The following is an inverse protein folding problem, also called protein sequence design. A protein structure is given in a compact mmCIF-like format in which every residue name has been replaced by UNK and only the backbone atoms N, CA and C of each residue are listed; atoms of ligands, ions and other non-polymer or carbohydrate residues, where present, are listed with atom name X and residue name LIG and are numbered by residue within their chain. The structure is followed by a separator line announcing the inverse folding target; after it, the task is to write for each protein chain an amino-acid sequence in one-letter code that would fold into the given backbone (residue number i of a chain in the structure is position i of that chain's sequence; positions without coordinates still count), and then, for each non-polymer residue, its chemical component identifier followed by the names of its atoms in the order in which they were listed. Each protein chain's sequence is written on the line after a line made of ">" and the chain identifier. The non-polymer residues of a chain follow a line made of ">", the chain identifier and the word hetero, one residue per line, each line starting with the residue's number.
data_IF_438639118618
#
_entry.id   IF_438639118618
#
_cell.length_a   1.000
_cell.length_b   1.000
_cell.length_c   1.000
_cell.angle_alpha   90.00
_cell.angle_beta   90.00
_cell.angle_gamma   90.00
#
_symmetry.space_group_name_H-M   'P 1'
#
loop_
_entity.id
_entity.type
_entity.pdbx_description
1 polymer ?
#
# COMPACT_ATOMS: atom_id res chain seq x y z
N UNK A 1 -41.58 27.78 -21.96
CA UNK A 1 -40.06 29.21 -22.42
C UNK A 1 -39.78 29.60 -21.30
N UNK A 2 -39.02 28.70 -20.53
CA UNK A 2 -38.06 29.57 -19.29
C UNK A 2 -37.04 30.20 -19.82
N UNK A 3 -37.15 31.70 -18.58
CA UNK A 3 -36.47 32.50 -19.33
C UNK A 3 -34.89 32.39 -19.11
N UNK A 4 -34.18 32.60 -20.24
CA UNK A 4 -32.62 31.97 -20.05
C UNK A 4 -31.74 33.13 -19.47
N UNK A 5 -32.22 34.14 -18.95
CA UNK A 5 -31.71 35.11 -18.39
C UNK A 5 -32.06 34.61 -16.76
N UNK A 6 -33.23 34.02 -16.39
CA UNK A 6 -33.15 33.59 -14.92
C UNK A 6 -32.15 32.17 -14.88
N UNK A 7 -31.92 31.40 -15.80
CA UNK A 7 -31.55 30.36 -15.51
C UNK A 7 -29.86 30.82 -15.70
N UNK A 8 -29.31 31.73 -16.19
CA UNK A 8 -27.67 32.79 -16.16
C UNK A 8 -27.80 33.37 -14.46
N UNK A 9 -28.80 33.78 -13.84
CA UNK A 9 -28.60 34.63 -12.41
C UNK A 9 -28.47 33.10 -11.58
N UNK A 10 -29.16 32.10 -11.96
CA UNK A 10 -28.84 30.99 -10.72
C UNK A 10 -27.82 30.21 -10.80
N UNK A 11 -27.24 30.36 -12.06
CA UNK A 11 -25.75 29.18 -12.44
C UNK A 11 -24.80 30.46 -11.48
N UNK A 12 -25.01 32.39 -11.46
CA UNK A 12 -23.78 32.95 -11.11
C UNK A 12 -24.46 32.70 -9.49
N UNK A 13 -25.04 32.38 -8.83
CA UNK A 13 -25.33 32.53 -7.88
C UNK A 13 -24.96 31.33 -7.02
N UNK A 14 -24.87 30.48 -7.92
CA UNK A 14 -24.88 28.90 -7.20
C UNK A 14 -22.96 29.00 -7.42
N UNK A 15 -22.16 29.57 -8.55
CA UNK A 15 -21.01 29.59 -8.65
C UNK A 15 -20.56 30.79 -7.41
N UNK A 16 -20.95 31.57 -7.03
CA UNK A 16 -20.86 32.29 -5.83
C UNK A 16 -21.36 31.83 -4.28
N UNK A 17 -22.06 30.89 -3.97
CA UNK A 17 -21.82 31.01 -3.22
C UNK A 17 -20.92 28.86 -2.93
N UNK A 18 -20.10 28.68 -3.49
CA UNK A 18 -19.45 27.26 -4.02
C UNK A 18 -18.14 28.15 -3.16
N UNK A 19 -17.83 29.57 -4.02
CA UNK A 19 -16.47 30.21 -3.38
C UNK A 19 -16.45 30.62 -2.20
N UNK A 20 -17.60 31.04 -1.52
CA UNK A 20 -17.77 31.59 -0.31
C UNK A 20 -17.74 30.25 0.80
N UNK A 21 -18.23 29.14 0.34
CA UNK A 21 -17.90 27.74 1.06
C UNK A 21 -16.81 27.20 1.32
N UNK A 22 -15.67 27.39 -0.06
CA UNK A 22 -14.52 26.83 0.24
C UNK A 22 -14.11 28.14 0.63
N UNK A 23 -13.39 29.14 0.31
CA UNK A 23 -12.89 30.40 1.56
C UNK A 23 -13.70 29.87 2.68
N UNK A 24 -14.66 29.47 3.26
CA UNK A 24 -15.20 28.88 4.51
C UNK A 24 -14.10 27.87 5.02
N UNK A 25 -14.54 27.27 4.49
CA UNK A 25 -13.38 25.86 4.67
C UNK A 25 -11.84 25.98 5.15
N UNK A 26 -11.35 26.93 3.94
CA UNK A 26 -10.35 27.32 4.26
C UNK A 26 -9.60 27.73 5.37
N UNK A 27 -10.42 28.87 5.74
CA UNK A 27 -10.43 29.92 6.97
C UNK A 27 -10.55 29.38 8.18
N UNK A 28 -11.62 28.18 8.01
CA UNK A 28 -11.91 26.96 9.35
C UNK A 28 -10.25 26.27 9.41
N UNK A 29 -10.09 25.50 8.49
CA UNK A 29 -8.61 24.45 8.51
C UNK A 29 -7.59 25.73 9.26
N UNK A 30 -7.38 26.82 8.77
CA UNK A 30 -5.94 28.05 8.81
C UNK A 30 -6.46 28.32 10.33
N UNK A 31 -7.68 28.80 10.97
CA UNK A 31 -7.76 28.57 12.79
C UNK A 31 -7.91 27.51 13.51
N UNK A 32 -7.64 26.32 13.01
CA UNK A 32 -7.61 24.94 13.41
C UNK A 32 -6.29 24.36 13.68
N UNK A 33 -5.49 24.99 12.38
CA UNK A 33 -3.83 24.90 12.58
C UNK A 33 -2.91 25.31 13.56
N UNK A 34 -3.85 26.58 13.97
CA UNK A 34 -2.91 28.01 14.56
C UNK A 34 -3.36 27.56 15.77
N UNK A 35 -4.23 26.49 16.36
CA UNK A 35 -4.40 26.04 17.72
C UNK A 35 -3.68 25.48 17.83
N UNK A 36 -2.95 24.48 17.35
CA UNK A 36 -2.35 23.20 17.96
C UNK A 36 -1.01 23.85 17.68
N UNK A 37 -0.47 25.12 17.18
CA UNK A 37 1.11 25.53 17.52
C UNK A 37 1.47 25.71 19.35
N UNK A 38 -0.01 26.66 19.40
CA UNK A 38 0.06 26.88 21.34
C UNK A 38 0.00 26.13 22.14
N UNK A 39 -0.07 24.99 22.21
CA UNK A 39 0.34 23.94 23.59
C UNK A 39 1.27 23.27 23.84
N UNK A 40 2.79 23.76 22.85
CA UNK A 40 4.02 22.70 23.21
C UNK A 40 4.99 23.79 24.38
N UNK A 41 4.49 24.83 24.53
CA UNK A 41 5.91 25.91 25.13
C UNK A 41 5.46 26.02 26.71
N UNK A 42 5.37 24.89 27.88
CA UNK A 42 5.75 25.16 29.00
C UNK A 42 5.74 23.85 29.67
N UNK A 43 7.04 23.77 30.11
CA UNK A 43 7.76 22.86 31.49
C UNK A 43 9.04 23.24 31.31
N UNK A 44 10.01 24.02 31.31
CA UNK A 44 11.33 24.03 31.57
C UNK A 44 11.70 24.82 33.27
N UNK A 45 11.93 23.60 34.03
CA UNK A 45 12.49 24.05 35.12
C UNK A 45 13.28 22.79 35.95
N UNK A 46 14.24 22.80 35.98
CA UNK A 46 15.72 22.91 36.66
C UNK A 46 15.28 21.48 38.00
N UNK A 47 16.54 20.62 37.72
CA UNK A 47 17.31 20.63 38.57
C UNK A 47 18.66 19.64 38.52
N UNK A 48 19.51 20.79 38.65
CA UNK A 48 21.50 20.16 38.79
C UNK A 48 21.27 19.03 39.96
N UNK A 49 22.36 18.21 39.60
CA UNK A 49 22.76 17.43 41.02
C UNK A 49 23.91 16.77 40.23
N UNK A 50 25.26 17.44 40.39
CA UNK A 50 26.60 16.51 40.72
C UNK A 50 27.18 15.47 39.75
N UNK A 51 28.63 15.22 39.20
CA UNK A 51 29.42 14.46 39.14
C UNK A 51 29.90 14.74 40.55
N UNK A 52 30.82 13.57 40.87
CA UNK A 52 32.42 13.54 40.99
C UNK A 52 33.33 13.25 39.86
N UNK A 53 34.26 12.92 39.29
CA UNK A 53 35.63 12.92 39.31
C UNK A 53 36.46 11.77 40.07
N UNK A 54 37.03 11.18 38.92
CA UNK A 54 38.88 10.75 38.89
C UNK A 54 39.12 9.09 38.79
N UNK A 55 39.65 8.90 37.84
CA UNK A 55 41.39 9.06 37.96
C UNK A 55 41.21 7.79 37.16
N UNK A 56 42.08 7.24 36.52
CA UNK A 56 44.28 7.31 35.74
C UNK A 56 43.62 6.08 34.80
N UNK A 57 44.89 6.83 33.65
CA UNK A 57 45.77 6.22 33.44
C UNK A 57 46.20 5.15 33.36
N UNK A 58 46.37 4.48 32.10
CA UNK A 58 47.91 3.15 31.65
C UNK A 58 47.89 3.03 29.99
N UNK A 59 49.20 4.09 29.79
CA UNK A 59 49.95 3.45 28.46
C UNK A 59 50.45 1.96 28.39
N UNK A 60 50.60 0.95 27.57
CA UNK A 60 51.76 0.88 26.44
C UNK A 60 51.27 0.49 25.56
N UNK A 61 52.50 1.02 24.45
CA UNK A 61 52.58 0.66 23.08
C UNK A 61 53.56 -0.87 22.79
N UNK A 62 53.23 -1.53 21.80
CA UNK A 62 54.39 -1.64 21.21
C UNK A 62 53.65 -2.82 19.59
N UNK A 63 53.88 -2.66 18.72
CA UNK A 63 55.05 -2.84 17.51
C UNK A 63 54.85 -4.26 17.19
N UNK A 64 54.71 -4.85 16.31
CA UNK A 64 55.50 -4.47 15.34
C UNK A 64 55.10 -5.66 13.57
N UNK A 65 54.76 -5.24 12.55
CA UNK A 65 55.29 -5.45 11.68
C UNK A 65 55.25 -7.25 10.91
N UNK A 66 54.86 -7.81 10.02
CA UNK A 66 55.77 -7.88 8.68
C UNK A 66 54.88 -8.74 7.77
N UNK A 67 55.67 -8.46 6.60
CA UNK A 67 54.98 -8.41 5.43
C UNK A 67 55.41 -10.28 4.97
N UNK A 68 54.42 -10.89 3.46
CA UNK A 68 54.56 -11.02 2.57
C UNK A 68 55.60 -12.22 2.43
N UNK A 69 55.50 -12.88 1.20
CA UNK A 69 54.82 -13.01 0.02
C UNK A 69 54.26 -14.15 -1.02
N UNK A 70 54.08 -14.04 -1.80
CA UNK A 70 53.33 -14.62 -3.29
C UNK A 70 54.51 -15.86 -3.12
N UNK A 71 53.84 -16.94 -3.94
CA UNK A 71 54.02 -18.47 -4.98
C UNK A 71 52.97 -17.83 -6.36
N UNK A 72 53.41 -17.72 -7.18
CA UNK A 72 52.94 -18.80 -8.32
C UNK A 72 53.30 -20.00 -8.64
N UNK A 73 52.25 -21.28 -8.43
CA UNK A 73 53.05 -21.99 -9.80
C UNK A 73 51.48 -22.69 -10.49
N UNK A 74 51.78 -22.43 -12.12
CA UNK A 74 50.82 -22.93 -13.14
C UNK A 74 51.72 -24.69 -12.85
N UNK A 75 50.90 -25.73 -13.43
CA UNK A 75 50.88 -26.51 -14.20
C UNK A 75 49.86 -27.52 -15.27
N UNK A 76 49.55 -27.09 -16.50
CA UNK A 76 49.12 -28.32 -17.21
C UNK A 76 48.87 -29.60 -16.91
N UNK A 77 47.85 -30.15 -17.59
CA UNK A 77 47.54 -31.23 -18.37
C UNK A 77 46.50 -31.92 -18.16
N UNK A 78 45.61 -32.08 -19.00
CA UNK A 78 44.62 -32.71 -19.72
C UNK A 78 44.43 -34.31 -19.38
N UNK A 79 43.14 -34.66 -19.98
CA UNK A 79 42.44 -35.70 -20.50
C UNK A 79 41.31 -36.71 -19.49
N UNK A 80 40.24 -36.78 -19.97
CA UNK A 80 39.37 -37.93 -20.51
C UNK A 80 38.51 -38.68 -19.07
N UNK A 81 37.41 -38.59 -19.32
CA UNK A 81 36.26 -39.66 -19.68
C UNK A 81 35.48 -39.57 -18.47
N UNK A 82 34.35 -39.09 -19.40
CA UNK A 82 33.06 -40.05 -18.99
C UNK A 82 31.78 -39.90 -17.69
N UNK A 83 30.75 -39.56 -18.67
CA UNK A 83 29.25 -39.81 -17.57
C UNK A 83 28.91 -39.78 -16.13
N UNK A 84 28.19 -39.36 -15.99
CA UNK A 84 26.65 -39.39 -15.69
C UNK A 84 25.68 -38.33 -15.09
N UNK A 85 24.56 -38.14 -16.06
CA UNK A 85 23.49 -38.05 -15.35
C UNK A 85 23.32 -36.66 -14.25
N UNK A 86 22.93 -35.60 -15.05
CA UNK A 86 22.00 -34.72 -14.38
C UNK A 86 20.93 -35.52 -14.10
N UNK A 87 20.45 -35.82 -13.80
CA UNK A 87 19.00 -35.18 -12.72
C UNK A 87 18.34 -34.08 -13.00
N UNK A 88 17.58 -33.59 -14.11
CA UNK A 88 16.91 -32.47 -14.62
C UNK A 88 15.63 -32.74 -13.67
N UNK A 89 15.63 -32.41 -12.54
CA UNK A 89 14.30 -32.05 -12.18
C UNK A 89 13.76 -30.69 -12.38
N UNK A 90 13.02 -31.05 -13.52
CA UNK A 90 11.99 -29.83 -14.17
C UNK A 90 11.17 -29.68 -12.63
N UNK A 91 11.38 -28.07 -12.37
CA UNK A 91 10.44 -27.79 -11.76
C UNK A 91 9.11 -27.32 -12.12
N UNK A 92 8.45 -28.45 -12.15
CA UNK A 92 6.74 -27.99 -12.64
C UNK A 92 6.23 -26.72 -12.09
N UNK A 93 6.63 -25.61 -13.13
CA UNK A 93 5.45 -24.36 -12.91
C UNK A 93 4.03 -24.63 -13.15
N UNK A 94 3.49 -24.20 -11.79
CA UNK A 94 2.48 -23.79 -11.26
C UNK A 94 1.97 -23.51 -12.27
N UNK A 95 0.74 -23.71 -13.06
CA UNK A 95 0.16 -22.92 -13.62
C UNK A 95 -0.39 -21.91 -13.19
N UNK A 96 -0.17 -20.24 -14.05
CA UNK A 96 -0.30 -19.35 -13.55
C UNK A 96 -2.07 -18.86 -13.95
N UNK A 97 -2.90 -18.69 -12.50
CA UNK A 97 -3.86 -18.63 -12.27
C UNK A 97 -4.35 -17.67 -13.30
N UNK A 98 -5.13 -17.31 -14.61
CA UNK A 98 -5.54 -16.81 -15.51
C UNK A 98 -6.10 -15.93 -14.24
N UNK A 99 -6.07 -13.91 -15.00
CA UNK A 99 -7.01 -13.66 -13.90
C UNK A 99 -8.70 -14.01 -14.11
N UNK A 100 -9.28 -14.18 -12.97
CA UNK A 100 -10.74 -14.37 -12.63
C UNK A 100 -11.42 -13.73 -13.44
N UNK A 101 -12.42 -13.95 -14.43
CA UNK A 101 -13.25 -13.34 -15.71
C UNK A 101 -14.02 -12.13 -14.48
N UNK A 102 -13.99 -11.12 -14.15
CA UNK A 102 -15.13 -10.14 -13.64
C UNK A 102 -16.39 -10.50 -14.04
N UNK A 103 -17.42 -11.02 -13.50
CA UNK A 103 -18.48 -10.83 -13.77
C UNK A 103 -19.38 -9.42 -14.12
N UNK A 104 -19.78 -9.35 -15.35
CA UNK A 104 -20.12 -8.04 -15.96
C UNK A 104 -21.53 -7.72 -14.83
N UNK A 105 -22.57 -8.78 -14.57
CA UNK A 105 -23.63 -8.50 -14.36
C UNK A 105 -23.90 -7.93 -12.84
N UNK A 106 -23.19 -7.87 -12.32
CA UNK A 106 -22.83 -7.61 -10.45
C UNK A 106 -22.96 -5.99 -10.54
N UNK A 107 -24.51 -5.36 -10.04
CA UNK A 107 -24.49 -4.36 -9.64
C UNK A 107 -23.62 -3.73 -8.50
N UNK A 108 -23.00 -2.43 -7.65
CA UNK A 108 -23.14 -1.98 -6.95
C UNK A 108 -23.60 -2.40 -5.55
N UNK A 109 -25.22 -2.84 -5.61
CA UNK A 109 -25.68 -3.28 -4.57
C UNK A 109 -25.54 -4.32 -4.56
N UNK A 110 -25.06 -5.62 -5.17
CA UNK A 110 -24.71 -6.63 -5.08
C UNK A 110 -23.16 -6.78 -4.90
N UNK A 111 -22.43 -5.93 -4.77
CA UNK A 111 -21.18 -5.99 -4.20
C UNK A 111 -21.80 -5.66 -2.35
N UNK A 112 -22.59 -4.64 -2.34
CA UNK A 112 -22.55 -4.51 -1.03
C UNK A 112 -23.29 -5.97 -0.47
N UNK A 113 -24.00 -5.90 -0.76
CA UNK A 113 -24.88 -7.26 -0.41
C UNK A 113 -24.04 -8.86 -0.20
N UNK A 114 -23.03 -8.82 -1.00
CA UNK A 114 -22.03 -9.61 -0.94
C UNK A 114 -21.13 -9.64 0.30
N UNK A 115 -20.30 -8.52 0.05
CA UNK A 115 -19.33 -8.01 1.36
C UNK A 115 -20.75 -8.13 2.44
N UNK A 116 -21.60 -7.82 3.26
CA UNK A 116 -22.39 -7.93 4.15
C UNK A 116 -22.64 -9.36 4.64
N UNK A 117 -22.41 -10.31 3.62
CA UNK A 117 -23.21 -11.80 3.70
C UNK A 117 -22.00 -12.82 3.87
N UNK A 118 -20.94 -11.92 3.21
CA UNK A 118 -19.71 -12.85 3.89
C UNK A 118 -18.63 -12.08 4.77
N UNK A 119 -19.31 -10.77 5.46
CA UNK A 119 -18.75 -10.14 6.41
C UNK A 119 -17.29 -10.03 6.09
N UNK A 120 -17.41 -9.45 4.77
CA UNK A 120 -15.93 -9.15 4.13
C UNK A 120 -15.79 -7.20 4.52
N UNK A 121 -14.52 -7.05 4.79
CA UNK A 121 -13.89 -5.86 4.70
C UNK A 121 -12.77 -5.70 4.04
N UNK A 122 -12.61 -4.19 3.56
CA UNK A 122 -11.34 -3.78 2.63
C UNK A 122 -10.46 -2.97 3.75
N UNK A 123 -9.42 -2.95 3.70
CA UNK A 123 -8.31 -2.23 4.63
C UNK A 123 -7.49 -1.26 3.96
N UNK A 124 -7.37 -0.41 3.94
CA UNK A 124 -5.86 0.33 2.84
C UNK A 124 -6.33 1.86 2.78
N UNK A 125 -5.57 2.69 1.85
CA UNK A 125 -5.48 4.00 2.07
C UNK A 125 -6.54 4.76 1.20
N UNK A 126 -5.91 5.73 0.52
CA UNK A 126 -6.64 7.30 -0.23
C UNK A 126 -7.12 5.92 -1.38
N UNK A 127 -6.88 4.93 -1.86
CA UNK A 127 -7.10 4.17 -3.46
C UNK A 127 -8.34 3.87 -2.49
N UNK A 128 -8.61 2.72 -1.39
CA UNK A 128 -10.00 2.46 -0.61
C UNK A 128 -11.02 3.69 -0.49
N UNK A 129 -10.80 4.56 -0.21
CA UNK A 129 -11.64 5.41 -0.24
C UNK A 129 -12.55 5.81 -1.19
N UNK A 130 -12.06 5.68 -2.20
CA UNK A 130 -13.25 5.30 -3.43
C UNK A 130 -14.17 4.82 -3.18
N UNK A 131 -14.28 3.60 -3.00
CA UNK A 131 -15.20 2.14 -2.49
C UNK A 131 -16.05 2.76 -2.05
N UNK A 132 -16.07 3.77 -0.85
CA UNK A 132 -17.15 4.52 -0.21
C UNK A 132 -17.64 5.90 -0.81
N UNK A 133 -16.84 6.39 -1.23
CA UNK A 133 -16.67 7.94 -1.60
C UNK A 133 -17.78 7.92 -2.72
N UNK A 134 -17.57 6.78 -3.88
CA UNK A 134 -18.27 6.55 -5.18
C UNK A 134 -19.65 5.56 -4.40
N UNK A 135 -20.19 5.53 -3.43
CA UNK A 135 -20.92 4.51 -3.07
C UNK A 135 -20.82 3.31 -3.46
N UNK A 136 -20.18 2.63 -3.68
CA UNK A 136 -19.94 0.89 -4.05
C UNK A 136 -20.11 0.09 -2.58
N UNK A 137 -19.43 0.01 -1.70
CA UNK A 137 -19.45 -0.44 -0.80
C UNK A 137 -20.00 0.62 0.55
N UNK A 138 -20.57 0.14 1.80
CA UNK A 138 -21.06 0.73 2.72
C UNK A 138 -19.43 0.74 3.37
N UNK A 139 -19.59 1.89 4.28
CA UNK A 139 -18.62 2.62 5.25
C UNK A 139 -18.39 1.18 6.25
N UNK A 140 -19.10 0.33 6.96
CA UNK A 140 -18.96 -0.59 7.44
C UNK A 140 -17.59 -1.47 6.99
N UNK A 141 -17.67 -1.56 5.66
CA UNK A 141 -17.06 -2.91 5.00
C UNK A 141 -15.74 -2.34 4.50
N UNK A 142 -15.68 -1.03 4.58
CA UNK A 142 -13.88 -0.28 4.74
C UNK A 142 -13.66 0.78 4.99
N UNK A 143 -12.25 0.36 5.73
CA UNK A 143 -11.31 1.48 6.84
C UNK A 143 -10.21 1.38 5.44
N UNK A 144 -10.29 3.15 5.94
CA UNK A 144 -9.39 4.05 4.88
C UNK A 144 -8.75 5.32 5.91
N UNK A 145 -7.31 5.39 5.48
CA UNK A 145 -6.58 6.35 5.31
C UNK A 145 -5.93 7.09 4.88
N UNK A 146 -5.75 8.17 4.43
CA UNK A 146 -5.34 8.78 3.15
C UNK A 146 -3.77 8.83 3.69
N UNK A 147 -3.31 8.21 2.82
CA UNK A 147 -1.48 8.47 3.28
C UNK A 147 -0.61 7.19 4.20
N UNK A 148 -1.89 6.02 4.32
CA UNK A 148 -1.47 4.80 5.17
C UNK A 148 -0.68 3.84 4.34
N UNK A 149 0.60 3.33 4.90
CA UNK A 149 0.83 2.18 4.56
C UNK A 149 1.17 1.18 5.19
N UNK A 150 1.28 0.39 4.69
CA UNK A 150 1.48 -1.20 5.46
C UNK A 150 2.12 -0.75 6.74
N UNK A 151 3.33 -0.27 6.82
CA UNK A 151 3.94 -0.14 8.15
C UNK A 151 2.99 0.40 9.10
N UNK A 152 2.31 1.39 8.88
CA UNK A 152 1.45 1.85 10.23
C UNK A 152 -0.01 1.56 10.11
N UNK A 153 -0.28 0.10 9.70
CA UNK A 153 -1.73 0.02 9.52
C UNK A 153 -2.35 -0.61 10.77
N UNK A 154 -1.66 -1.19 11.69
CA UNK A 154 -1.58 -1.42 12.73
C UNK A 154 -2.39 -0.38 13.44
N UNK A 155 -2.60 0.92 13.12
CA UNK A 155 -3.32 1.96 14.29
C UNK A 155 -5.00 2.16 13.93
N UNK A 156 -5.09 1.34 12.39
CA UNK A 156 -6.54 0.89 12.61
C UNK A 156 -6.85 -0.14 12.65
N UNK A 157 -6.05 -1.03 13.51
CA UNK A 157 -6.39 -2.28 14.18
C UNK A 157 -7.76 -2.82 15.08
N UNK A 158 -7.85 -1.51 15.90
CA UNK A 158 -9.25 -1.72 16.63
C UNK A 158 -10.30 -1.31 16.23
N UNK A 159 -10.52 -0.98 14.88
CA UNK A 159 -11.68 -0.86 13.74
C UNK A 159 -11.75 -2.19 13.47
N UNK A 160 -10.87 -2.38 12.93
CA UNK A 160 -10.85 -3.73 11.83
C UNK A 160 -11.44 -5.01 12.81
N UNK A 161 -10.41 -4.90 13.99
CA UNK A 161 -10.81 -5.82 15.23
C UNK A 161 -12.32 -5.82 15.99
N UNK A 162 -12.56 -4.68 15.69
CA UNK A 162 -14.25 -4.30 16.35
C UNK A 162 -15.31 -5.38 14.97
N UNK A 163 -14.76 -4.49 13.81
CA UNK A 163 -16.12 -5.44 12.97
C UNK A 163 -15.68 -6.59 12.65
N UNK A 164 -14.28 -7.65 13.19
CA UNK A 164 -13.87 -8.87 13.49
C UNK A 164 -14.02 -9.63 11.62
N UNK A 165 -13.76 -9.63 10.52
CA UNK A 165 -13.99 -9.89 8.89
C UNK A 165 -14.12 -11.36 9.07
N UNK A 166 -14.59 -12.20 8.33
CA UNK A 166 -13.99 -13.46 7.92
C UNK A 166 -13.36 -13.15 6.39
N UNK A 167 -13.32 -12.18 6.10
CA UNK A 167 -12.37 -12.00 5.07
C UNK A 167 -11.81 -10.23 5.05
N UNK A 168 -10.45 -10.08 5.00
CA UNK A 168 -9.79 -8.35 4.85
C UNK A 168 -8.72 -8.73 3.78
N UNK A 169 -9.57 -7.48 2.48
CA UNK A 169 -8.54 -7.44 1.44
C UNK A 169 -7.87 -5.97 2.29
N UNK A 170 -6.74 -6.43 1.58
CA UNK A 170 -5.97 -5.64 1.95
C UNK A 170 -5.02 -4.72 0.98
N UNK A 171 -5.34 -2.96 0.70
CA UNK A 171 -4.41 -2.16 -0.19
C UNK A 171 -3.98 -1.22 -0.24
N UNK A 172 -2.77 -2.02 -0.30
CA UNK A 172 -1.36 -0.63 0.25
C UNK A 172 -0.76 -1.36 -0.17
N UNK A 173 -0.01 0.17 -0.47
CA UNK A 173 1.63 0.21 -1.48
C UNK A 173 1.56 1.34 -2.01
N UNK A 174 0.62 1.95 -2.60
CA UNK A 174 0.73 3.61 -3.54
C UNK A 174 1.63 4.86 -2.62
N UNK A 175 1.30 4.46 -1.41
CA UNK A 175 2.24 4.98 -0.29
C UNK A 175 3.58 4.96 -0.15
N UNK A 176 3.71 3.21 0.37
CA UNK A 176 4.92 2.73 0.05
C UNK A 176 6.04 2.81 -0.55
N UNK A 177 5.39 2.90 -2.12
CA UNK A 177 6.79 3.13 -3.44
C UNK A 177 7.47 4.33 -2.88
N UNK A 178 7.10 5.40 -2.32
CA UNK A 178 7.19 7.06 -1.74
C UNK A 178 8.32 6.01 -1.32
N UNK A 179 7.71 5.80 0.15
CA UNK A 179 8.56 5.18 1.41
C UNK A 179 9.93 4.67 1.53
N UNK A 180 9.45 3.58 0.33
CA UNK A 180 10.86 2.31 0.12
C UNK A 180 11.01 2.74 -1.22
N UNK A 181 11.45 3.72 -1.40
CA UNK A 181 11.73 3.56 -3.12
C UNK A 181 12.66 2.88 -3.36
N UNK A 182 13.45 2.00 -3.89
CA UNK A 182 14.47 1.38 -4.73
C UNK A 182 14.48 0.23 -3.71
N UNK A 183 13.90 0.26 -3.01
CA UNK A 183 14.36 -1.10 -1.00
C UNK A 183 13.11 -2.02 -1.25
N UNK A 184 13.10 -2.72 -2.14
CA UNK A 184 11.66 -3.72 -2.27
C UNK A 184 11.84 -4.37 -0.79
N UNK A 185 12.84 -4.96 -0.48
CA UNK A 185 12.86 -5.73 0.83
C UNK A 185 12.45 -5.47 1.99
N UNK A 186 12.73 -4.02 2.35
CA UNK A 186 11.83 -3.86 3.57
C UNK A 186 10.66 -3.48 3.31
N UNK A 187 9.92 -3.14 2.24
CA UNK A 187 8.46 -3.17 2.46
C UNK A 187 8.42 -4.76 2.39
N UNK A 188 8.59 -5.54 2.29
CA UNK A 188 8.20 -7.04 2.07
C UNK A 188 8.35 -7.21 3.24
N UNK A 189 9.46 -6.93 3.63
CA UNK A 189 9.81 -7.43 5.17
C UNK A 189 8.91 -6.27 6.43
N UNK A 190 8.22 -5.35 6.12
CA UNK A 190 7.05 -4.80 6.54
C UNK A 190 5.65 -5.46 6.27
N UNK A 191 5.38 -6.02 4.90
CA UNK A 191 4.42 -6.48 4.88
C UNK A 191 4.15 -7.66 5.57
N UNK A 192 5.47 -8.44 5.66
CA UNK A 192 5.47 -10.10 6.61
C UNK A 192 4.98 -9.66 7.96
N UNK A 193 6.11 -8.69 8.05
CA UNK A 193 5.19 -8.72 9.37
C UNK A 193 3.97 -8.09 10.34
N UNK A 194 3.42 -7.13 9.37
CA UNK A 194 1.89 -7.45 9.24
C UNK A 194 1.08 -8.37 9.11
N UNK A 195 1.10 -8.85 8.63
CA UNK A 195 0.74 -10.14 8.27
C UNK A 195 0.92 -11.63 9.19
N UNK A 196 1.73 -11.12 9.72
CA UNK A 196 1.72 -11.96 11.16
C UNK A 196 1.19 -11.31 12.17
N UNK A 197 1.10 -10.53 12.17
CA UNK A 197 0.58 -8.88 13.49
C UNK A 197 -1.00 -9.46 13.24
N UNK A 198 -1.59 -9.34 11.75
CA UNK A 198 -3.12 -9.59 11.37
C UNK A 198 -3.42 -10.89 11.91
N UNK A 199 -2.66 -11.97 11.63
CA UNK A 199 -2.61 -13.57 12.11
C UNK A 199 -3.08 -13.58 13.45
N UNK A 200 -2.08 -13.22 14.27
CA UNK A 200 -2.06 -12.85 15.46
C UNK A 200 -3.53 -11.96 16.40
N UNK A 201 -4.08 -10.88 15.82
CA UNK A 201 -5.30 -10.22 16.02
C UNK A 201 -6.28 -10.97 15.58
N UNK A 202 -6.34 -11.64 14.50
CA UNK A 202 -7.60 -12.12 13.82
C UNK A 202 -7.68 -13.49 13.17
N UNK A 203 -7.15 -14.44 13.70
CA UNK A 203 -6.91 -15.71 14.23
C UNK A 203 -7.81 -16.62 12.39
N UNK A 204 -9.49 -16.19 12.81
CA UNK A 204 -10.09 -16.65 11.87
C UNK A 204 -10.35 -15.88 10.44
N UNK A 205 -10.19 -15.06 10.50
CA UNK A 205 -10.10 -14.21 8.70
C UNK A 205 -9.04 -14.52 8.14
N UNK A 206 -9.76 -15.00 6.85
CA UNK A 206 -8.77 -14.92 5.81
C UNK A 206 -8.08 -13.47 4.98
N UNK A 207 -7.06 -13.68 5.06
CA UNK A 207 -6.08 -12.47 4.66
C UNK A 207 -6.65 -12.43 3.16
N UNK A 208 -6.99 -11.40 2.23
CA UNK A 208 -6.26 -11.58 0.52
C UNK A 208 -5.74 -10.03 0.22
N UNK A 209 -4.76 -10.42 -0.75
CA UNK A 209 -3.95 -9.10 -1.35
C UNK A 209 -4.44 -8.37 -2.26
N UNK A 210 -4.32 -7.57 -2.22
CA UNK A 210 -4.76 -6.58 -3.92
C UNK A 210 -3.70 -5.89 -4.40
N UNK A 211 -3.41 -6.22 -5.34
CA UNK A 211 -1.83 -5.17 -5.76
C UNK A 211 -2.03 -3.76 -6.08
N UNK A 212 -0.59 -3.33 -5.90
CA UNK A 212 -0.70 -1.92 -6.36
C UNK A 212 -0.65 -1.41 -7.52
N UNK A 213 -1.92 -0.40 -7.45
CA UNK A 213 -2.60 0.14 -8.75
C UNK A 213 -1.40 1.01 -9.40
N UNK A 214 -1.04 1.04 -10.94
CA UNK A 214 -0.15 1.73 -11.86
C UNK A 214 -0.86 3.18 -11.35
N UNK A 215 0.07 4.22 -12.26
CA UNK A 215 0.03 5.52 -11.94
C UNK A 215 0.23 6.03 -13.48
N UNK A 216 -0.26 6.94 -13.62
CA UNK A 216 -0.27 7.62 -14.98
C UNK A 216 1.18 8.12 -15.70
N UNK A 217 1.54 8.34 -16.78
CA UNK A 217 2.93 8.50 -16.88
C UNK A 217 3.22 9.94 -16.28
N UNK A 218 2.13 10.70 -16.31
CA UNK A 218 1.94 12.04 -15.92
C UNK A 218 2.63 12.30 -13.97
N UNK A 219 2.03 11.13 -13.33
CA UNK A 219 2.66 11.06 -12.21
C UNK A 219 4.15 10.33 -11.77
N UNK A 220 4.49 9.86 -12.94
CA UNK A 220 5.48 9.17 -12.84
C UNK A 220 6.51 9.89 -12.98
N UNK A 221 6.11 11.00 -14.07
CA UNK A 221 7.47 11.90 -14.22
C UNK A 221 7.55 12.96 -12.97
N UNK A 222 6.30 12.92 -12.52
CA UNK A 222 6.59 13.87 -11.27
C UNK A 222 7.22 12.88 -10.35
N UNK A 223 7.06 12.18 -9.86
CA UNK A 223 7.63 10.87 -8.72
C UNK A 223 7.95 9.95 -9.38
N UNK A 224 9.49 9.86 -9.85
CA UNK A 224 10.13 8.49 -9.94
C UNK A 224 10.19 7.09 -9.29
N UNK A 225 9.75 7.12 -8.05
CA UNK A 225 9.43 6.38 -7.12
C UNK A 225 7.99 5.45 -7.59
N UNK A 226 7.31 5.91 -7.99
CA UNK A 226 5.90 5.01 -8.72
C UNK A 226 6.48 4.22 -9.85
N UNK A 227 8.04 4.07 -10.24
CA UNK A 227 8.18 3.27 -11.33
C UNK A 227 8.68 1.91 -10.96
N UNK A 228 8.75 1.86 -9.33
CA UNK A 228 8.95 0.63 -8.66
C UNK A 228 8.02 -0.22 -8.87
N UNK A 229 6.45 0.19 -8.69
CA UNK A 229 4.99 -0.54 -8.55
C UNK A 229 5.72 -2.05 -9.47
N UNK A 230 5.65 -2.51 -10.43
CA UNK A 230 5.72 -3.98 -11.22
C UNK A 230 6.86 -4.73 -10.51
N UNK A 231 8.29 -4.03 -9.90
CA UNK A 231 8.89 -4.81 -9.03
C UNK A 231 7.97 -5.31 -7.58
N UNK A 232 7.76 -3.54 -6.65
CA UNK A 232 6.68 -4.54 -5.54
C UNK A 232 5.46 -5.52 -5.60
N UNK A 233 4.77 -5.11 -6.96
CA UNK A 233 4.22 -6.26 -6.97
C UNK A 233 4.58 -7.71 -7.30
N UNK A 234 5.84 -7.84 -8.01
CA UNK A 234 5.78 -9.67 -8.42
C UNK A 234 6.50 -9.92 -6.84
N UNK A 235 7.25 -8.95 -6.17
CA UNK A 235 7.70 -9.50 -4.90
C UNK A 235 6.34 -9.70 -3.77
N UNK A 236 5.68 -8.57 -3.70
CA UNK A 236 4.26 -8.65 -3.00
C UNK A 236 3.42 -10.17 -3.47
N UNK A 237 3.51 -10.54 -4.55
CA UNK A 237 3.07 -11.71 -5.11
C UNK A 237 3.52 -12.90 -4.81
N UNK A 238 5.10 -12.72 -4.68
CA UNK A 238 5.74 -14.14 -3.92
C UNK A 238 5.60 -14.19 -2.56
N UNK A 239 5.34 -13.33 -1.92
CA UNK A 239 5.23 -13.51 -0.64
C UNK A 239 3.68 -13.59 -0.01
N UNK A 240 2.77 -13.52 -1.15
CA UNK A 240 1.40 -13.85 -1.03
C UNK A 240 1.04 -15.73 -1.28
N UNK A 241 1.99 -15.89 -2.38
CA UNK A 241 2.45 -17.32 -2.87
C UNK A 241 2.43 -18.22 -2.07
N UNK A 242 4.14 -17.50 -0.99
CA UNK A 242 4.93 -18.45 0.15
C UNK A 242 3.92 -18.54 1.42
N UNK A 243 3.12 -17.78 1.92
CA UNK A 243 2.12 -17.25 2.40
C UNK A 243 0.79 -18.42 2.34
N UNK A 244 0.52 -19.00 1.04
CA UNK A 244 -0.82 -19.67 0.37
C UNK A 244 -2.14 -18.44 1.00
N UNK A 245 -1.91 -17.12 0.68
CA UNK A 245 -2.83 -15.80 0.48
C UNK A 245 -3.10 -15.14 -0.64
N UNK A 246 -4.32 -15.47 -0.77
CA UNK A 246 -4.97 -15.00 -2.39
C UNK A 246 -4.11 -13.48 -2.74
N UNK A 247 -3.88 -13.44 -3.59
CA UNK A 247 -3.62 -12.68 -4.69
C UNK A 247 -4.54 -12.15 -5.73
N UNK A 248 -4.91 -10.60 -5.73
CA UNK A 248 -6.18 -9.91 -6.77
C UNK A 248 -5.18 -9.22 -7.41
N UNK A 249 -4.89 -9.30 -8.70
CA UNK A 249 -4.49 -8.18 -9.52
C UNK A 249 -5.62 -6.71 -10.18
N UNK A 250 -5.38 -5.73 -9.40
CA UNK A 250 -6.38 -4.98 -9.84
C UNK A 250 -6.01 -4.04 -10.67
N UNK A 251 -4.87 -4.00 -11.17
CA UNK A 251 -4.39 -3.07 -12.09
C UNK A 251 -5.28 -3.55 -13.80
N UNK A 252 -6.16 -4.51 -13.85
CA UNK A 252 -6.28 -5.23 -15.51
C UNK A 252 -7.42 -3.96 -15.50
N UNK A 253 -8.22 -3.10 -14.99
CA UNK A 253 -9.56 -2.57 -15.70
C UNK A 253 -9.06 -0.95 -16.03
N UNK A 254 -7.49 -0.71 -15.55
CA UNK A 254 -7.29 0.42 -15.80
C UNK A 254 -6.24 0.72 -17.46
N UNK A 255 -5.72 -0.06 -17.78
CA UNK A 255 -5.11 -0.34 -19.16
C UNK A 255 -5.87 -0.23 -20.12
N UNK A 256 -6.94 -0.44 -20.32
CA UNK A 256 -7.93 -0.28 -21.87
C UNK A 256 -8.90 0.98 -21.70
N UNK A 257 -8.29 2.12 -20.84
CA UNK A 257 -9.38 3.29 -20.63
C UNK A 257 -8.30 4.31 -21.38
N UNK A 258 -8.87 5.28 -21.96
CA UNK A 258 -8.56 6.52 -22.04
C UNK A 258 -8.52 7.75 -21.21
N UNK A 259 -7.32 8.01 -20.15
CA UNK A 259 -7.11 8.73 -19.14
C UNK A 259 -7.76 8.31 -18.01
N UNK A 260 -7.20 7.19 -17.48
CA UNK A 260 -8.02 6.95 -16.46
C UNK A 260 -8.15 7.00 -14.76
N UNK A 261 -7.19 8.48 -14.79
CA UNK A 261 -7.01 8.44 -13.69
C UNK A 261 -7.35 9.78 -13.46
N UNK A 262 -7.25 10.15 -12.50
CA UNK A 262 -7.93 11.94 -11.38
C UNK A 262 -6.52 13.19 -12.42
N UNK A 263 -6.90 14.11 -12.34
CA UNK A 263 -6.21 15.10 -12.28
C UNK A 263 -4.61 15.33 -12.11
N UNK A 264 -4.51 14.33 -10.72
CA UNK A 264 -3.23 14.11 -9.99
C UNK A 264 -2.41 12.84 -10.76
N UNK A 265 -3.14 12.34 -11.65
CA UNK A 265 -2.70 11.17 -12.67
C UNK A 265 -2.47 9.86 -11.50
N UNK A 266 -2.39 9.70 -10.41
CA UNK A 266 -2.51 8.35 -9.12
C UNK A 266 -3.61 8.07 -8.77
N UNK A 267 -4.87 8.69 -8.60
CA UNK A 267 -5.92 7.73 -8.02
C UNK A 267 -6.95 7.77 -9.30
N UNK A 268 -7.52 6.61 -9.94
CA UNK A 268 -8.23 5.97 -10.56
C UNK A 268 -9.38 7.18 -10.43
N UNK A 269 -10.50 7.13 -11.68
CA UNK A 269 -11.69 7.65 -12.04
C UNK A 269 -12.67 6.59 -11.08
N UNK A 270 -13.74 7.55 -11.12
CA UNK A 270 -14.67 6.89 -10.69
C UNK A 270 -15.64 5.28 -10.88
N UNK A 271 -15.15 5.54 -12.71
CA UNK A 271 -15.95 4.01 -12.81
C UNK A 271 -14.69 3.03 -12.66
N UNK A 272 -13.91 3.18 -12.31
CA UNK A 272 -12.79 1.90 -11.49
C UNK A 272 -13.45 1.34 -10.30
N UNK A 273 -13.71 1.93 -9.43
CA UNK A 273 -14.57 1.22 -8.19
C UNK A 273 -15.24 0.21 -8.39
N UNK A 274 -16.50 0.08 -9.32
CA UNK A 274 -17.36 -0.94 -9.48
C UNK A 274 -16.41 -1.62 -10.05
N UNK A 275 -15.77 -1.53 -10.72
CA UNK A 275 -14.96 -2.60 -11.24
C UNK A 275 -14.26 -3.57 -10.46
N UNK A 276 -13.41 -2.36 -9.60
CA UNK A 276 -12.63 -3.07 -8.20
C UNK A 276 -13.43 -4.01 -6.91
N UNK A 277 -14.94 -3.37 -6.65
CA UNK A 277 -15.68 -4.33 -5.99
C UNK A 277 -15.92 -5.54 -6.32
N UNK A 278 -16.41 -5.45 -7.88
CA UNK A 278 -16.95 -6.73 -8.40
C UNK A 278 -15.86 -7.84 -8.66
N UNK A 279 -14.61 -7.77 -8.92
CA UNK A 279 -14.07 -8.48 -8.60
C UNK A 279 -13.37 -8.67 -7.38
N UNK A 280 -13.44 -8.76 -6.26
CA UNK A 280 -13.26 -8.97 -4.69
C UNK A 280 -14.61 -9.53 -4.71
N UNK A 281 -15.65 -9.01 -4.88
CA UNK A 281 -17.18 -10.35 -5.07
C UNK A 281 -16.99 -10.95 -5.47
N UNK A 282 -16.89 -11.15 -6.43
CA UNK A 282 -16.48 -12.38 -7.26
C UNK A 282 -15.64 -13.53 -6.76
N UNK A 283 -14.66 -12.93 -6.16
CA UNK A 283 -13.45 -13.53 -5.40
C UNK A 283 -13.94 -14.50 -3.68
N UNK A 284 -15.06 -13.57 -3.20
CA UNK A 284 -16.13 -13.89 -2.29
C UNK A 284 -17.35 -14.99 -2.72
N UNK A 285 -17.62 -14.57 -3.89
CA UNK A 285 -18.53 -15.65 -4.42
C UNK A 285 -18.20 -17.48 -4.46
N UNK A 286 -16.94 -17.32 -4.86
CA UNK A 286 -16.13 -18.40 -5.19
C UNK A 286 -15.28 -18.86 -4.03
N UNK A 287 -15.20 -18.25 -2.95
CA UNK A 287 -14.79 -18.85 -1.77
C UNK A 287 -15.52 -19.00 -0.35
#
# INVERSE_FOLDING_TARGET
>A
MINKKLEKKLGTLFICFIIVCVSLFFAYNFMNTKSNDNNNNTDKNSQEIKKPNNIEQGNDKDKDSNEAPIKEDNNKDAKDNKDNNKDDKKEEEKPIQDPVPVPTELTNADCKKIFNDKHAMVSGDSMAEGLTAYGVLNAENVVWVRGRRIDNMYKDIDKITAYNPNYLFLTYGSNDLEMWTGRVEQFIKKYRETLDYLNEKLPNTKIVINSILPVSEKALQKNSAFGYQELFNTELKKLADERNIPYIDMSLHLFDKEKPFESDGVHPKGFYYPLWAKQMATYLLQN
#
